data_IF_598560199718
#
_entry.id   IF_598560199718
#
_cell.length_a   1.000
_cell.length_b   1.000
_cell.length_c   1.000
_cell.angle_alpha   90.00
_cell.angle_beta   90.00
_cell.angle_gamma   90.00
#
_symmetry.space_group_name_H-M   'P 1'
#
loop_
_entity.id
_entity.type
_entity.pdbx_description
1 polymer ?
#
# COMPACT_ATOMS: atom_id res chain seq x y z
N UNK A 1 -21.76 23.90 5.41
CA UNK A 1 -20.83 23.80 6.35
C UNK A 1 -19.46 23.32 6.00
N UNK A 2 -18.45 24.03 6.48
CA UNK A 2 -16.94 23.18 5.58
C UNK A 2 -16.33 22.37 6.66
N UNK A 3 -15.85 20.80 5.96
CA UNK A 3 -15.12 20.11 6.65
C UNK A 3 -13.88 20.36 6.71
N UNK A 4 -13.37 20.42 8.05
CA UNK A 4 -12.07 20.37 8.27
C UNK A 4 -11.31 19.16 7.48
N UNK A 5 -10.41 19.63 7.00
CA UNK A 5 -9.53 18.81 6.11
C UNK A 5 -7.95 18.82 6.34
N UNK A 6 -7.77 19.33 7.45
CA UNK A 6 -6.37 19.69 8.12
C UNK A 6 -6.19 18.36 8.43
N UNK A 7 -4.31 17.84 8.01
CA UNK A 7 -3.69 16.52 8.21
C UNK A 7 -2.95 16.89 9.16
N UNK A 8 -3.10 15.63 10.05
CA UNK A 8 -1.89 15.65 11.24
C UNK A 8 -1.74 14.37 11.36
N UNK A 9 0.12 14.15 11.06
CA UNK A 9 0.98 13.23 10.75
C UNK A 9 0.70 12.24 12.50
N UNK A 10 0.40 11.04 12.44
CA UNK A 10 0.64 10.38 13.30
C UNK A 10 1.78 9.36 13.81
N UNK A 11 2.58 8.88 14.74
CA UNK A 11 3.38 8.39 15.21
C UNK A 11 3.03 6.93 14.74
N UNK A 12 4.12 5.96 13.99
CA UNK A 12 3.64 4.74 14.08
C UNK A 12 3.54 3.90 14.79
N UNK A 13 2.50 3.73 15.78
CA UNK A 13 3.01 3.23 17.13
C UNK A 13 1.77 1.79 16.86
N UNK A 14 1.29 1.44 15.90
CA UNK A 14 -0.15 0.69 15.77
C UNK A 14 0.07 -0.07 14.14
N UNK A 15 0.09 -1.29 14.49
CA UNK A 15 -0.22 -1.98 12.90
C UNK A 15 -1.84 -2.73 12.63
N UNK A 16 -2.03 -2.33 11.06
CA UNK A 16 -3.45 -2.76 10.89
C UNK A 16 -3.18 -3.77 9.42
N UNK A 17 -4.08 -4.80 9.31
CA UNK A 17 -3.94 -5.34 8.19
C UNK A 17 -5.19 -5.17 7.02
N UNK A 18 -4.40 -4.51 5.89
CA UNK A 18 -5.50 -3.82 4.85
C UNK A 18 -5.78 -4.75 3.67
N UNK A 19 -7.15 -4.84 2.82
CA UNK A 19 -6.73 -5.19 1.61
C UNK A 19 -6.80 -3.56 0.81
N UNK A 20 -6.18 -3.76 -0.19
CA UNK A 20 -5.99 -3.01 -1.53
C UNK A 20 -5.82 -3.93 -2.85
N UNK A 21 -5.79 -3.00 -3.65
CA UNK A 21 -6.35 -3.28 -4.89
C UNK A 21 -4.46 -3.11 -5.34
N UNK A 22 -4.09 -1.82 -5.44
CA UNK A 22 -2.93 -1.36 -6.09
C UNK A 22 -2.23 -0.48 -5.20
N UNK A 23 -1.37 -0.35 -5.59
CA UNK A 23 -0.02 1.12 -5.25
C UNK A 23 -0.07 1.83 -6.17
N UNK A 24 0.08 3.20 -6.39
CA UNK A 24 0.09 4.61 -7.06
C UNK A 24 1.48 5.19 -6.41
N UNK A 25 2.57 5.43 -6.78
CA UNK A 25 3.93 5.66 -5.83
C UNK A 25 3.78 4.97 -4.41
N UNK A 26 4.00 5.93 -3.31
CA UNK A 26 4.08 5.43 -1.90
C UNK A 26 2.45 5.12 -1.47
N UNK A 27 1.70 5.50 -2.15
CA UNK A 27 0.59 5.08 -1.56
C UNK A 27 -0.89 4.30 -2.14
N UNK A 28 -1.90 3.45 -1.43
CA UNK A 28 -2.57 3.50 -1.60
C UNK A 28 -3.77 3.56 -2.57
N UNK A 29 -4.16 3.13 -4.14
CA UNK A 29 -4.97 3.88 -4.93
C UNK A 29 -6.42 3.39 -4.34
N UNK A 30 -7.51 3.75 -5.12
CA UNK A 30 -9.08 3.35 -4.40
C UNK A 30 -9.10 3.29 -2.58
N UNK A 31 -10.08 2.65 -2.34
CA UNK A 31 -10.60 2.69 -0.72
C UNK A 31 -9.64 1.40 -0.38
N UNK A 32 -8.88 1.46 0.60
CA UNK A 32 -8.42 0.19 1.39
C UNK A 32 -9.49 -0.11 2.28
N UNK A 33 -9.44 -1.58 2.51
CA UNK A 33 -10.26 -1.53 3.19
C UNK A 33 -9.76 -2.45 4.79
N UNK A 34 -9.81 -2.39 5.93
CA UNK A 34 -9.76 -2.61 7.06
C UNK A 34 -10.18 -4.12 7.16
N UNK A 35 -8.71 -4.76 7.75
CA UNK A 35 -9.42 -6.45 7.90
C UNK A 35 -8.99 -6.21 9.27
N UNK A 36 -7.78 -6.38 10.04
CA UNK A 36 -7.76 -6.49 11.53
C UNK A 36 -6.85 -5.57 12.07
N UNK A 37 -6.46 -5.56 13.73
CA UNK A 37 -5.38 -5.40 13.86
C UNK A 37 -3.88 -6.24 14.00
N UNK A 38 -2.73 -5.71 14.05
CA UNK A 38 -2.21 -7.24 14.50
C UNK A 38 -1.30 -6.45 15.28
N UNK A 39 -1.41 -6.79 15.83
CA UNK A 39 -0.95 -6.46 17.99
C UNK A 39 0.36 -7.62 17.72
N UNK A 40 0.60 -8.73 17.36
CA UNK A 40 1.81 -9.49 16.55
C UNK A 40 2.82 -9.16 15.83
N UNK A 41 2.49 -7.64 15.27
CA UNK A 41 3.87 -6.83 14.24
C UNK A 41 4.26 -5.81 15.55
N UNK A 42 5.72 -5.95 14.80
CA UNK A 42 6.62 -4.52 15.26
C UNK A 42 5.73 -3.75 13.97
N UNK A 43 5.74 -2.11 14.52
CA UNK A 43 5.33 -1.07 13.85
C UNK A 43 6.77 -1.31 12.83
N UNK A 44 7.82 -0.95 12.91
CA UNK A 44 9.29 -1.06 12.10
C UNK A 44 9.11 -1.79 11.00
N UNK A 45 8.56 -2.82 11.16
CA UNK A 45 8.58 -4.13 10.08
C UNK A 45 7.36 -4.14 9.15
N UNK A 46 6.94 -3.14 8.94
CA UNK A 46 6.08 -2.39 7.63
C UNK A 46 6.16 -1.48 6.99
N UNK A 47 7.27 -2.57 5.66
CA UNK A 47 8.01 -1.80 5.17
C UNK A 47 7.58 -2.37 3.52
N UNK A 48 8.09 -1.82 2.43
CA UNK A 48 7.63 -1.99 0.92
C UNK A 48 7.83 -3.41 0.02
N UNK A 49 8.71 -4.43 1.46
CA UNK A 49 9.25 -5.52 0.44
C UNK A 49 7.90 -6.34 0.77
N UNK A 50 6.69 -5.79 2.20
CA UNK A 50 5.56 -6.84 1.86
C UNK A 50 4.86 -6.53 0.55
N UNK A 51 5.16 -5.62 -0.29
CA UNK A 51 4.02 -5.67 -1.18
C UNK A 51 4.77 -6.71 -2.75
N UNK A 52 3.48 -7.30 -3.16
CA UNK A 52 4.21 -8.43 -4.26
C UNK A 52 4.29 -6.91 -5.43
N UNK A 53 5.34 -7.50 -5.94
CA UNK A 53 6.12 -6.66 -7.14
C UNK A 53 5.36 -7.50 -8.62
N UNK A 54 4.80 -6.32 -9.33
CA UNK A 54 4.36 -7.06 -10.52
C UNK A 54 5.98 -7.61 -11.20
N UNK A 55 5.75 -8.79 -11.99
CA UNK A 55 6.94 -9.12 -12.76
C UNK A 55 6.74 -8.13 -13.96
N UNK A 56 7.96 -7.60 -13.92
CA UNK A 56 8.65 -6.99 -14.81
C UNK A 56 8.70 -7.60 -16.28
N UNK A 57 8.02 -7.26 -17.04
CA UNK A 57 8.18 -7.91 -18.70
C UNK A 57 8.94 -6.75 -19.16
N UNK A 58 9.63 -7.34 -20.10
CA UNK A 58 10.48 -6.55 -21.05
C UNK A 58 8.90 -6.30 -22.76
N UNK A 59 8.97 -5.09 -22.46
CA UNK A 59 8.13 -4.58 -23.65
C UNK A 59 8.42 -5.04 -25.19
N UNK A 60 9.85 -4.78 -24.65
CA UNK A 60 10.46 -5.34 -26.26
C UNK A 60 9.97 -6.86 -26.30
N UNK A 61 9.97 -7.54 -25.27
CA UNK A 61 9.72 -9.01 -25.69
C UNK A 61 8.45 -9.56 -26.05
N UNK A 62 7.37 -8.70 -25.18
CA UNK A 62 5.99 -8.73 -25.44
C UNK A 62 5.52 -8.21 -27.28
N UNK A 63 6.65 -7.51 -27.68
CA UNK A 63 6.34 -6.31 -28.74
C UNK A 63 7.05 -7.56 -30.59
N UNK A 64 7.98 -8.15 -30.39
CA UNK A 64 8.78 -8.92 -30.75
C UNK A 64 8.06 -10.34 -31.46
N UNK A 65 7.16 -10.88 -30.35
CA UNK A 65 6.56 -12.13 -30.56
C UNK A 65 5.45 -12.11 -31.21
N UNK A 66 5.35 -11.65 -32.48
CA UNK A 66 4.39 -10.91 -33.33
C UNK A 66 4.52 -11.46 -34.76
#
# INVERSE_FOLDING_TARGET
AGKDLSFVPLRPERVVEVRYDYMEGVRFRHTTQFVRWRGDRDPRSCTYEQLERPVRFDLADVLTSG
#
